data_IF_035747534470
#
_entry.id   IF_035747534470
#
_cell.length_a   1.000
_cell.length_b   1.000
_cell.length_c   1.000
_cell.angle_alpha   90.00
_cell.angle_beta   90.00
_cell.angle_gamma   90.00
#
_symmetry.space_group_name_H-M   'P 1'
#
loop_
_entity.id
_entity.type
_entity.pdbx_description
1 polymer ?
#
# COMPACT_ATOMS: atom_id res chain seq x y z
N UNK A 1 -0.49 0.30 28.11
CA UNK A 1 -1.59 -0.81 27.69
C UNK A 1 -1.94 -0.47 26.29
N UNK A 2 -2.18 -1.69 25.75
CA UNK A 2 -2.29 -2.55 24.29
C UNK A 2 -2.68 -1.57 23.21
N UNK A 3 -2.88 -0.85 22.41
CA UNK A 3 -3.65 -0.51 21.26
C UNK A 3 -4.62 -1.33 20.80
N UNK A 4 -5.83 -0.58 21.02
CA UNK A 4 -7.05 -1.76 20.40
C UNK A 4 -8.44 -0.43 20.20
N UNK A 5 -8.66 -1.24 19.17
CA UNK A 5 -10.20 -0.30 19.06
C UNK A 5 -11.25 -1.04 19.59
N UNK A 6 -11.77 0.65 19.69
CA UNK A 6 -13.77 -0.22 20.52
C UNK A 6 -14.82 1.10 20.09
N UNK A 7 -15.72 0.11 19.99
CA UNK A 7 -16.80 0.99 19.58
C UNK A 7 -17.44 1.89 20.65
N UNK A 8 -17.98 3.29 20.24
CA UNK A 8 -18.26 4.03 20.82
C UNK A 8 -19.98 3.88 21.29
N UNK A 9 -20.75 3.89 22.48
CA UNK A 9 -22.26 4.16 22.34
C UNK A 9 -22.57 4.83 21.54
N UNK A 10 -22.71 5.95 20.38
CA UNK A 10 -23.19 6.56 19.74
C UNK A 10 -22.62 6.36 18.29
N UNK A 11 -22.22 5.37 18.03
CA UNK A 11 -21.60 4.91 16.53
C UNK A 11 -20.37 5.15 16.82
N UNK A 12 -19.10 5.12 15.90
CA UNK A 12 -18.20 5.36 15.49
C UNK A 12 -17.27 4.27 16.28
N UNK A 13 -15.85 4.53 16.02
CA UNK A 13 -14.67 3.53 16.62
C UNK A 13 -14.04 4.27 17.81
N UNK A 14 -13.37 4.18 18.42
CA UNK A 14 -12.08 5.12 18.96
C UNK A 14 -10.89 3.96 18.87
N UNK A 15 -9.65 4.71 19.00
CA UNK A 15 -8.15 4.40 19.28
C UNK A 15 -7.50 5.23 20.22
N UNK A 16 -6.87 4.85 20.45
CA UNK A 16 -5.79 5.35 21.37
C UNK A 16 -4.11 4.08 21.74
N UNK A 17 -3.37 4.93 20.97
CA UNK A 17 -1.57 4.30 21.37
C UNK A 17 -1.07 4.91 22.02
N UNK A 18 0.33 4.29 22.33
CA UNK A 18 0.97 4.85 23.32
C UNK A 18 2.22 5.56 22.14
N UNK A 19 3.16 6.11 23.24
CA UNK A 19 4.25 6.79 22.01
C UNK A 19 4.88 6.01 21.12
N UNK A 20 5.47 4.75 21.57
CA UNK A 20 5.99 4.29 21.08
C UNK A 20 5.41 3.44 19.84
N UNK A 21 3.87 3.16 20.03
CA UNK A 21 3.11 2.31 18.52
C UNK A 21 2.88 3.19 17.98
N UNK A 22 2.71 4.55 18.66
CA UNK A 22 2.26 5.88 17.28
C UNK A 22 3.62 5.96 16.42
N UNK A 23 4.48 5.82 17.01
CA UNK A 23 6.04 6.60 16.43
C UNK A 23 6.51 5.03 15.38
N UNK A 24 6.06 3.80 16.15
CA UNK A 24 6.30 2.86 15.04
C UNK A 24 5.69 2.53 13.94
N UNK A 25 3.95 2.99 14.27
CA UNK A 25 3.06 3.42 13.20
C UNK A 25 3.65 4.32 11.81
N UNK A 26 3.62 5.45 12.72
CA UNK A 26 4.38 6.66 11.49
C UNK A 26 5.50 6.13 10.36
N UNK A 27 6.44 5.45 10.91
CA UNK A 27 7.66 4.87 10.61
C UNK A 27 6.94 4.03 9.63
N UNK A 28 6.46 2.82 9.83
CA UNK A 28 5.82 2.10 8.76
C UNK A 28 5.15 2.83 7.68
N UNK A 29 4.26 3.28 7.72
CA UNK A 29 3.19 3.70 7.35
C UNK A 29 4.37 4.97 6.29
N UNK A 30 5.32 5.60 6.61
CA UNK A 30 5.68 6.57 5.57
C UNK A 30 6.83 5.59 5.03
N UNK A 31 7.10 4.38 5.26
CA UNK A 31 7.90 3.34 4.68
C UNK A 31 7.22 2.64 3.63
N UNK A 32 5.70 2.48 3.69
CA UNK A 32 4.70 2.17 2.62
C UNK A 32 4.65 3.16 1.77
N UNK A 33 3.99 4.18 2.22
CA UNK A 33 4.12 5.47 0.84
C UNK A 33 5.37 5.41 0.09
N UNK A 34 6.32 5.76 0.73
CA UNK A 34 7.71 5.54 -0.19
C UNK A 34 7.69 4.24 -0.99
N UNK A 35 7.19 3.03 -0.49
CA UNK A 35 7.17 1.81 -1.15
C UNK A 35 6.23 1.66 -2.52
N UNK A 36 5.29 2.50 -2.00
CA UNK A 36 4.18 2.88 -3.26
C UNK A 36 4.18 3.88 -4.14
N UNK A 37 5.26 4.93 -3.66
CA UNK A 37 6.03 6.20 -4.68
C UNK A 37 6.81 5.76 -5.59
N UNK A 38 7.36 4.34 -5.55
CA UNK A 38 8.87 3.92 -6.32
C UNK A 38 7.74 3.05 -7.64
N UNK A 39 6.60 2.92 -7.40
CA UNK A 39 5.70 2.47 -8.54
C UNK A 39 5.80 3.53 -9.54
N UNK A 40 6.30 5.24 -9.19
CA UNK A 40 5.76 6.34 -10.30
C UNK A 40 6.93 6.23 -10.96
N UNK A 41 8.39 6.36 -10.35
CA UNK A 41 9.77 6.05 -10.47
C UNK A 41 10.06 4.61 -12.04
N UNK A 42 8.84 3.50 -11.92
CA UNK A 42 9.40 2.61 -12.83
C UNK A 42 9.12 3.32 -13.96
N UNK A 43 10.42 3.10 -14.97
CA UNK A 43 10.25 3.14 -16.59
C UNK A 43 9.33 2.29 -16.90
N UNK A 44 8.55 1.32 -16.82
CA UNK A 44 7.13 0.81 -17.53
C UNK A 44 6.24 1.61 -17.04
N UNK A 45 6.19 2.39 -15.95
CA UNK A 45 5.22 2.75 -15.44
C UNK A 45 5.08 4.78 -15.82
N UNK A 46 6.51 5.26 -15.69
CA UNK A 46 6.90 6.46 -15.86
C UNK A 46 6.69 7.14 -17.33
N UNK A 47 6.02 6.96 -18.24
CA UNK A 47 5.49 7.63 -19.50
C UNK A 47 4.32 8.95 -19.82
N UNK A 48 4.19 9.12 -18.06
CA UNK A 48 3.58 10.38 -17.30
C UNK A 48 4.30 11.30 -16.90
N UNK A 49 5.34 11.09 -16.40
CA UNK A 49 5.67 12.00 -15.49
C UNK A 49 6.40 13.32 -16.02
N UNK A 50 6.97 13.07 -17.94
CA UNK A 50 8.05 13.80 -18.59
C UNK A 50 7.45 14.93 -19.52
N UNK A 51 6.19 15.48 -19.01
CA UNK A 51 5.34 16.58 -19.71
C UNK A 51 4.25 17.78 -19.20
N UNK A 52 5.30 18.19 -17.76
CA UNK A 52 4.78 19.28 -17.34
C UNK A 52 5.41 20.36 -17.27
N UNK A 53 6.29 20.10 -18.74
CA UNK A 53 7.14 21.78 -19.13
C UNK A 53 7.38 21.83 -20.32
N UNK A 54 6.87 22.38 -21.00
CA UNK A 54 6.63 22.63 -21.91
C UNK A 54 7.86 23.98 -22.60
N UNK A 55 8.15 23.07 -23.97
CA UNK A 55 9.31 24.25 -25.21
C UNK A 55 8.85 23.60 -25.99
N UNK A 56 8.76 23.94 -26.79
CA UNK A 56 8.29 24.01 -29.01
C UNK A 56 9.98 23.86 -29.51
N UNK A 57 9.44 23.40 -30.62
CA UNK A 57 10.96 23.57 -31.40
C UNK A 57 11.03 22.21 -32.30
N UNK A 58 10.40 22.18 -33.64
CA UNK A 58 11.74 21.96 -34.87
C UNK A 58 11.25 20.66 -35.26
N UNK A 59 10.93 20.66 -36.81
CA UNK A 59 10.68 19.25 -37.79
C UNK A 59 12.51 18.71 -38.33
N UNK A 60 12.15 17.67 -38.37
CA UNK A 60 13.12 16.92 -38.93
C UNK A 60 12.50 15.42 -39.55
N UNK A 61 12.34 15.76 -40.85
CA UNK A 61 11.99 13.85 -41.30
C UNK A 61 12.87 13.10 -41.67
N UNK A 62 12.98 11.43 -41.47
CA UNK A 62 14.04 10.77 -41.25
C UNK A 62 12.95 9.10 -41.07
N UNK A 63 12.71 8.56 -41.81
CA UNK A 63 12.28 7.05 -41.87
C UNK A 63 13.62 6.19 -41.77
N UNK A 64 13.70 5.36 -40.64
CA UNK A 64 13.65 4.10 -41.07
C UNK A 64 13.19 2.88 -39.78
N UNK A 65 12.65 1.70 -40.53
CA UNK A 65 12.50 0.65 -40.52
C UNK A 65 13.23 -0.05 -38.92
N UNK A 66 12.04 -0.84 -38.13
CA UNK A 66 12.13 -1.88 -37.17
C UNK A 66 12.99 -1.84 -35.62
N UNK A 67 12.30 -1.31 -35.02
CA UNK A 67 12.72 -1.54 -33.42
C UNK A 67 11.40 -1.40 -32.84
N UNK A 68 10.60 -2.14 -31.68
CA UNK A 68 9.56 -2.32 -31.03
C UNK A 68 9.30 -0.65 -30.32
N UNK A 69 8.79 0.06 -31.50
CA UNK A 69 8.66 2.09 -30.30
C UNK A 69 7.49 0.99 -29.32
N UNK A 70 7.91 1.98 -28.03
CA UNK A 70 7.36 1.83 -26.90
C UNK A 70 5.82 2.84 -26.91
N UNK A 71 4.86 2.53 -27.45
CA UNK A 71 3.73 3.46 -28.29
C UNK A 71 3.50 4.89 -27.26
N UNK A 72 3.78 5.74 -27.60
CA UNK A 72 3.18 6.68 -26.88
C UNK A 72 2.33 6.51 -25.82
N UNK A 73 2.08 7.29 -24.51
CA UNK A 73 0.35 7.18 -24.23
C UNK A 73 -0.52 7.73 -25.14
N UNK A 74 -1.94 7.35 -25.12
CA UNK A 74 -2.80 8.07 -25.70
C UNK A 74 -2.94 9.06 -25.01
N UNK A 75 -2.84 10.27 -25.41
CA UNK A 75 -3.41 11.36 -24.20
C UNK A 75 -4.75 11.50 -23.54
N UNK A 76 -5.29 10.91 -23.71
CA UNK A 76 -6.95 10.09 -23.66
C UNK A 76 -6.61 9.56 -22.70
N UNK A 77 -6.27 8.29 -23.06
CA UNK A 77 -6.15 7.35 -21.50
C UNK A 77 -5.26 8.00 -20.52
N UNK A 78 -4.60 8.99 -20.37
CA UNK A 78 -3.92 9.06 -19.29
C UNK A 78 -4.97 10.70 -18.68
N UNK A 79 -5.87 11.30 -19.58
CA UNK A 79 -6.54 12.41 -19.42
C UNK A 79 -7.96 11.41 -18.62
N UNK A 80 -7.98 10.17 -18.29
CA UNK A 80 -9.39 9.20 -17.83
C UNK A 80 -8.51 8.34 -16.90
N UNK A 81 -7.06 8.53 -16.68
CA UNK A 81 -6.57 7.96 -15.27
C UNK A 81 -6.07 6.34 -15.92
N UNK A 82 -6.10 5.62 -16.90
CA UNK A 82 -5.51 4.85 -17.90
C UNK A 82 -3.61 5.02 -17.95
N UNK A 83 -3.27 3.77 -16.78
CA UNK A 83 -2.35 3.77 -16.08
C UNK A 83 -1.45 3.24 -17.29
N UNK A 84 0.35 3.11 -17.72
CA UNK A 84 0.84 2.58 -18.48
C UNK A 84 1.24 1.33 -17.86
N UNK A 85 1.64 1.00 -16.31
CA UNK A 85 1.85 -0.72 -16.21
C UNK A 85 1.11 -1.54 -16.64
N UNK A 86 1.74 -2.41 -17.78
CA UNK A 86 1.71 -4.03 -18.31
C UNK A 86 2.18 -4.71 -17.57
N UNK A 87 3.10 -4.45 -16.95
CA UNK A 87 3.72 -5.80 -15.58
C UNK A 87 3.76 -5.55 -14.72
N UNK A 88 3.81 -7.17 -13.38
CA UNK A 88 3.84 -7.15 -12.29
C UNK A 88 4.85 -5.88 -11.75
N UNK A 89 4.70 -5.52 -10.75
CA UNK A 89 6.00 -4.74 -9.94
C UNK A 89 7.47 -6.09 -9.51
N UNK A 90 8.40 -5.69 -9.88
CA UNK A 90 9.42 -6.84 -9.56
C UNK A 90 9.54 -7.05 -7.84
N UNK A 91 9.48 -5.62 -7.05
CA UNK A 91 9.09 -5.88 -5.56
C UNK A 91 7.90 -7.15 -5.49
N UNK A 92 8.65 -7.82 -4.44
CA UNK A 92 7.17 -8.86 -4.46
C UNK A 92 6.74 -8.80 -3.24
N UNK A 93 6.89 -7.52 -2.36
CA UNK A 93 5.62 -6.48 -1.13
C UNK A 93 4.42 -5.76 -2.66
N UNK A 94 5.09 -5.06 -3.41
CA UNK A 94 4.21 -4.23 -4.43
C UNK A 94 3.54 -5.66 -4.93
N UNK A 95 3.70 -6.53 -5.52
CA UNK A 95 3.45 -7.82 -6.12
C UNK A 95 2.15 -8.11 -5.23
N UNK A 96 2.49 -8.43 -4.19
CA UNK A 96 1.49 -8.81 -3.09
C UNK A 96 0.54 -7.82 -3.03
N UNK A 97 0.47 -6.30 -2.87
CA UNK A 97 -0.17 -5.76 -3.09
C UNK A 97 -1.07 -5.20 -3.83
N UNK A 98 -0.30 -5.20 -5.70
CA UNK A 98 -1.35 -5.66 -6.60
C UNK A 98 -0.97 -6.63 -7.34
N UNK A 99 -1.88 -7.62 -6.85
CA UNK A 99 -1.49 -9.10 -7.28
C UNK A 99 -2.48 -8.96 -8.88
N UNK A 100 -2.23 -10.24 -9.72
CA UNK A 100 -2.59 -10.39 -11.05
C UNK A 100 -3.78 -10.54 -10.88
N UNK A 101 -4.75 -10.00 -11.82
CA UNK A 101 -6.11 -10.10 -11.81
C UNK A 101 -6.94 -11.94 -12.28
N UNK A 102 -5.71 -12.31 -13.52
CA UNK A 102 -6.21 -13.85 -13.81
C UNK A 102 -4.53 -14.41 -13.86
N UNK A 103 -4.88 -15.79 -13.21
CA UNK A 103 -3.82 -16.56 -13.24
C UNK A 103 -3.41 -17.26 -14.36
N UNK A 104 -4.11 -17.30 -15.47
CA UNK A 104 -3.65 -17.80 -16.54
C UNK A 104 -3.70 -16.90 -17.61
N UNK A 105 -3.85 -15.91 -17.62
CA UNK A 105 -3.87 -15.25 -18.58
C UNK A 105 -3.10 -13.31 -18.98
N UNK A 106 -1.98 -14.28 -18.99
CA UNK A 106 -0.93 -12.57 -18.63
C UNK A 106 -1.41 -11.48 -19.84
N UNK A 107 -2.22 -11.51 -21.03
CA UNK A 107 -2.50 -10.19 -21.67
C UNK A 107 -3.80 -9.62 -20.96
N UNK A 108 -4.80 -10.75 -20.32
CA UNK A 108 -5.61 -9.94 -19.34
C UNK A 108 -5.54 -9.06 -18.30
N UNK A 109 -4.29 -9.70 -17.36
CA UNK A 109 -3.83 -9.52 -16.30
C UNK A 109 -3.19 -7.75 -16.45
N UNK A 110 -2.72 -7.92 -17.84
CA UNK A 110 -1.59 -6.39 -17.72
C UNK A 110 -2.80 -5.69 -18.21
N UNK A 111 -3.80 -5.74 -18.95
CA UNK A 111 -5.01 -5.01 -19.15
C UNK A 111 -5.50 -4.34 -18.36
N UNK A 112 -6.00 -5.61 -16.98
CA UNK A 112 -6.72 -5.40 -15.75
C UNK A 112 -5.69 -4.16 -14.80
N UNK A 113 -4.11 -4.78 -15.18
CA UNK A 113 -3.01 -3.82 -14.10
C UNK A 113 -3.32 -2.15 -14.58
N UNK A 114 -3.69 -2.11 -16.08
CA UNK A 114 -3.38 -0.38 -16.72
C UNK A 114 -4.29 -0.26 -16.11
N UNK A 115 -5.80 -0.40 -16.16
CA UNK A 115 -6.82 -0.09 -15.76
C UNK A 115 -7.01 0.28 -14.56
N UNK A 116 -6.01 -0.40 -13.30
CA UNK A 116 -6.76 -0.39 -11.80
C UNK A 116 -5.69 -0.06 -11.07
N UNK A 117 -4.39 -0.35 -11.09
CA UNK A 117 -3.05 0.06 -10.65
C UNK A 117 -3.21 1.54 -9.99
N UNK A 118 -3.13 2.54 -10.99
CA UNK A 118 -3.11 3.86 -10.63
C UNK A 118 -3.76 4.07 -9.32
N UNK A 119 -5.78 4.06 -9.61
CA UNK A 119 -6.73 4.01 -8.40
C UNK A 119 -6.41 3.56 -7.45
N UNK A 120 -5.91 2.00 -7.31
CA UNK A 120 -5.70 1.25 -6.51
C UNK A 120 -4.05 2.09 -5.53
N UNK A 121 -3.38 2.05 -6.33
CA UNK A 121 -2.10 3.12 -5.62
C UNK A 121 -3.01 4.71 -4.77
N UNK A 122 -3.35 5.18 -6.05
CA UNK A 122 -4.09 6.35 -4.84
C UNK A 122 -5.00 6.17 -3.79
N UNK A 123 -6.29 5.55 -3.58
CA UNK A 123 -6.98 5.10 -2.53
C UNK A 123 -6.34 4.78 -1.69
N UNK A 124 -4.94 3.85 -1.60
CA UNK A 124 -3.77 3.52 -0.28
C UNK A 124 -3.36 4.52 0.16
N UNK A 125 -2.75 5.21 -0.49
CA UNK A 125 -1.92 6.61 -0.72
C UNK A 125 -2.79 7.38 0.39
N UNK A 126 -3.93 7.54 0.18
CA UNK A 126 -4.81 8.31 0.67
C UNK A 126 -5.40 7.34 1.91
N UNK A 127 -5.35 6.51 1.84
CA UNK A 127 -5.61 5.60 3.62
C UNK A 127 -4.86 5.83 4.53
N UNK A 128 -3.30 5.98 3.98
CA UNK A 128 -1.82 6.34 4.43
C UNK A 128 -2.11 7.43 5.29
N UNK A 129 -2.78 8.87 4.36
CA UNK A 129 -2.64 10.07 4.82
C UNK A 129 -3.65 10.09 5.79
N UNK A 130 -4.91 8.97 5.99
CA UNK A 130 -5.55 9.39 6.72
C UNK A 130 -5.14 8.95 8.11
N UNK A 131 -4.34 7.97 7.88
CA UNK A 131 -4.19 7.43 9.22
C UNK A 131 -2.68 7.92 9.96
N UNK A 132 -2.34 8.94 9.05
CA UNK A 132 -0.75 9.62 9.99
C UNK A 132 -1.56 10.76 10.50
N UNK A 133 -2.88 11.49 9.60
CA UNK A 133 -3.47 12.35 10.02
C UNK A 133 -4.30 11.79 11.67
N UNK A 134 -4.72 11.25 11.53
CA UNK A 134 -5.63 10.26 13.13
C UNK A 134 -4.20 10.13 13.69
N UNK A 135 -3.38 9.81 13.68
CA UNK A 135 -1.66 9.61 14.25
C UNK A 135 -1.74 11.06 14.92
N UNK A 136 -1.94 11.83 14.24
CA UNK A 136 -1.67 13.77 14.67
C UNK A 136 -0.08 13.61 15.41
N UNK A 137 0.12 14.79 16.53
CA UNK A 137 1.09 15.44 17.18
C UNK A 137 1.05 14.15 18.33
N UNK A 138 0.21 14.34 18.82
CA UNK A 138 -0.34 13.63 20.06
C UNK A 138 -0.79 12.43 20.32
N UNK A 139 0.19 11.67 20.34
CA UNK A 139 -0.22 10.12 19.95
C UNK A 139 -0.97 9.48 21.54
N UNK A 140 -0.24 10.23 22.76
CA UNK A 140 -2.10 9.84 23.66
C UNK A 140 -3.19 10.04 23.47
N UNK A 141 -3.39 10.96 22.62
CA UNK A 141 -4.93 11.16 22.42
C UNK A 141 -5.66 9.96 22.00
N UNK A 142 -6.66 9.72 22.36
CA UNK A 142 -7.50 8.79 21.96
C UNK A 142 -8.75 9.70 20.94
N UNK A 143 -8.07 8.85 19.50
CA UNK A 143 -9.30 9.68 18.64
C UNK A 143 -10.02 9.00 18.39
N UNK A 144 -11.44 9.40 17.54
CA UNK A 144 -12.34 8.90 17.34
C UNK A 144 -12.49 9.23 15.86
N UNK A 145 -12.63 7.80 15.33
CA UNK A 145 -13.11 7.89 13.54
C UNK A 145 -14.88 7.73 13.50
N UNK A 146 -14.81 8.15 12.44
CA UNK A 146 -16.13 8.14 11.41
C UNK A 146 -15.75 6.78 10.47
N UNK A 147 -16.26 6.89 10.09
CA UNK A 147 -16.49 5.19 9.17
C UNK A 147 -15.51 5.17 7.79
N UNK A 148 -15.27 6.27 7.34
CA UNK A 148 -14.60 6.20 6.50
C UNK A 148 -13.02 6.05 6.87
N UNK A 149 -12.56 7.12 8.01
CA UNK A 149 -11.26 6.87 8.60
C UNK A 149 -10.63 5.54 8.90
N UNK A 150 -12.08 5.27 9.87
CA UNK A 150 -12.38 3.24 10.37
C UNK A 150 -11.86 2.44 9.06
N UNK A 151 -12.27 2.30 7.62
CA UNK A 151 -12.10 2.00 6.75
C UNK A 151 -10.90 2.49 6.67
N UNK A 152 -10.42 3.30 6.30
CA UNK A 152 -9.26 3.75 6.05
C UNK A 152 -7.96 3.03 6.32
N UNK A 153 -8.12 2.53 8.05
CA UNK A 153 -7.09 2.23 9.05
C UNK A 153 -7.35 0.62 8.54
N UNK A 154 -8.27 -0.10 8.59
CA UNK A 154 -8.43 -1.18 8.10
C UNK A 154 -7.64 -1.60 6.87
N UNK A 155 -7.90 -0.87 5.76
CA UNK A 155 -6.94 -1.02 4.50
C UNK A 155 -5.61 -0.71 4.89
N UNK A 156 -4.99 0.32 5.60
CA UNK A 156 -3.62 0.31 6.16
C UNK A 156 -3.05 -0.92 6.57
N UNK A 157 -3.58 -1.09 7.62
CA UNK A 157 -3.30 -2.38 8.57
C UNK A 157 -3.05 -3.98 7.97
N UNK A 158 -3.91 -4.10 6.96
CA UNK A 158 -3.89 -4.81 6.06
C UNK A 158 -3.03 -5.03 5.41
N UNK A 159 -2.46 -3.71 4.25
CA UNK A 159 -0.88 -3.50 3.46
C UNK A 159 0.23 -3.53 4.40
N UNK A 160 0.16 -2.64 5.84
CA UNK A 160 1.19 -3.49 6.40
C UNK A 160 1.36 -4.16 6.61
N UNK A 161 0.51 -5.42 6.89
CA UNK A 161 0.85 -6.91 7.11
C UNK A 161 0.98 -7.34 5.85
N UNK A 162 0.91 -7.65 5.18
CA UNK A 162 0.77 -7.98 3.20
C UNK A 162 2.31 -7.49 3.19
N UNK A 163 2.69 -6.31 3.07
CA UNK A 163 4.52 -6.16 3.04
C UNK A 163 5.13 -6.50 4.00
N UNK A 164 5.12 -6.62 5.54
CA UNK A 164 5.83 -7.21 6.50
C UNK A 164 5.87 -8.48 6.57
N UNK A 165 4.74 -9.28 6.40
CA UNK A 165 4.82 -10.85 5.95
C UNK A 165 5.33 -11.08 4.83
N UNK A 166 5.66 -10.87 3.62
CA UNK A 166 6.38 -10.76 2.62
C UNK A 166 7.82 -10.54 2.60
N UNK A 167 8.10 -9.39 3.86
CA UNK A 167 9.32 -9.59 3.48
C UNK A 167 9.97 -10.48 4.84
N UNK A 168 9.23 -11.01 5.60
CA UNK A 168 9.50 -12.27 6.39
C UNK A 168 9.19 -13.07 6.16
N UNK A 169 8.98 -13.58 5.04
CA UNK A 169 8.03 -15.17 4.41
C UNK A 169 7.35 -15.37 5.33
N UNK A 170 6.77 -14.72 6.29
CA UNK A 170 5.62 -15.39 7.00
C UNK A 170 4.61 -16.83 6.39
N UNK A 171 4.95 -17.63 6.90
CA UNK A 171 3.79 -18.63 6.93
C UNK A 171 2.73 -19.01 7.64
N UNK A 172 2.13 -19.75 7.17
CA UNK A 172 0.65 -19.90 8.21
C UNK A 172 0.72 -20.41 9.83
N UNK A 173 1.97 -20.99 9.70
CA UNK A 173 2.76 -21.81 10.80
C UNK A 173 3.46 -20.48 11.72
N UNK A 174 3.57 -19.34 11.99
CA UNK A 174 3.78 -18.14 12.95
C UNK A 174 4.72 -18.70 14.00
N UNK A 175 4.24 -19.80 14.91
CA UNK A 175 4.26 -20.37 15.77
C UNK A 175 5.46 -21.14 15.93
N UNK A 176 5.41 -22.08 14.93
CA UNK A 176 6.99 -23.36 14.41
C UNK A 176 8.02 -22.13 13.94
N UNK A 177 7.51 -20.99 13.42
CA UNK A 177 8.57 -19.97 12.96
C UNK A 177 8.96 -19.62 13.72
N UNK A 178 9.20 -18.95 15.02
CA UNK A 178 9.36 -18.40 16.17
C UNK A 178 10.03 -19.25 16.92
N UNK A 179 9.45 -20.71 17.03
CA UNK A 179 10.06 -21.99 17.81
C UNK A 179 11.71 -22.28 17.32
N UNK A 180 11.18 -22.47 16.03
CA UNK A 180 12.30 -22.81 15.21
C UNK A 180 13.91 -21.79 15.28
N UNK A 181 13.51 -20.42 15.08
CA UNK A 181 14.74 -19.29 15.28
C UNK A 181 15.31 -19.45 16.46
N UNK A 182 16.64 -18.72 16.55
CA UNK A 182 17.18 -18.52 17.51
C UNK A 182 16.91 -17.09 18.23
N UNK A 183 16.80 -17.51 19.81
CA UNK A 183 16.19 -16.08 20.51
C UNK A 183 17.45 -14.95 20.60
N UNK A 184 18.25 -14.79 19.84
CA UNK A 184 19.17 -13.33 19.43
C UNK A 184 18.68 -13.53 18.13
N UNK A 185 17.76 -13.74 17.34
CA UNK A 185 17.52 -13.50 15.43
C UNK A 185 16.76 -11.98 15.46
N UNK A 186 17.23 -11.15 14.91
CA UNK A 186 16.47 -10.07 14.85
C UNK A 186 15.29 -9.92 14.53
N UNK A 187 15.08 -10.76 13.47
CA UNK A 187 13.51 -10.96 12.92
C UNK A 187 12.44 -11.38 13.89
N UNK A 188 12.87 -11.71 14.96
CA UNK A 188 11.93 -12.05 15.75
C UNK A 188 11.13 -11.09 16.53
N UNK A 189 11.68 -10.09 16.64
CA UNK A 189 10.98 -8.31 16.92
C UNK A 189 10.19 -8.45 15.81
N UNK A 190 10.60 -8.33 14.54
CA UNK A 190 9.52 -7.95 13.22
C UNK A 190 8.48 -8.78 13.50
N UNK A 191 9.03 -10.12 13.73
CA UNK A 191 7.62 -11.21 13.57
C UNK A 191 6.33 -10.54 14.75
N UNK A 192 7.07 -9.77 16.14
CA UNK A 192 6.09 -9.50 17.20
C UNK A 192 5.88 -8.31 16.10
N UNK A 193 6.00 -7.60 15.56
CA UNK A 193 4.98 -6.64 15.34
C UNK A 193 3.86 -6.95 14.23
N UNK A 194 4.60 -7.62 13.40
CA UNK A 194 3.63 -8.66 12.14
C UNK A 194 2.45 -8.90 12.99
N UNK A 195 2.62 -9.95 14.40
CA UNK A 195 1.18 -9.99 14.84
C UNK A 195 0.36 -9.54 16.02
N UNK A 196 1.33 -8.37 16.62
CA UNK A 196 1.32 -7.45 16.75
C UNK A 196 -0.26 -6.20 15.92
N UNK A 197 0.38 -5.96 14.73
CA UNK A 197 -0.76 -5.20 13.68
C UNK A 197 -2.15 -6.41 13.48
N UNK A 198 -1.74 -7.45 12.98
CA UNK A 198 -3.16 -8.52 13.05
C UNK A 198 -3.93 -8.38 14.45
N UNK A 199 -3.39 -8.22 15.52
CA UNK A 199 -4.06 -7.94 16.71
C UNK A 199 -4.92 -6.83 16.84
N UNK A 200 -4.06 -5.82 16.38
CA UNK A 200 -4.83 -4.76 16.34
C UNK A 200 -5.97 -4.64 14.93
N UNK A 201 -5.58 -4.92 14.08
CA UNK A 201 -6.84 -5.36 13.11
C UNK A 201 -8.00 -6.04 13.47
N UNK A 202 -7.44 -7.15 14.36
CA UNK A 202 -8.64 -7.86 14.64
C UNK A 202 -9.85 -6.91 15.61
N UNK A 203 -9.22 -6.31 16.84
CA UNK A 203 -10.22 -5.28 17.23
C UNK A 203 -10.52 -4.27 16.71
N UNK A 204 -9.89 -4.17 15.63
CA UNK A 204 -10.83 -2.94 14.54
C UNK A 204 -12.16 -3.80 13.84
N UNK A 205 -11.82 -4.75 13.34
CA UNK A 205 -13.19 -5.57 12.47
C UNK A 205 -14.10 -5.82 13.65
N UNK A 206 -13.43 -6.56 14.91
CA UNK A 206 -14.63 -6.79 15.98
C UNK A 206 -15.51 -5.50 16.40
N UNK A 207 -14.72 -4.07 16.44
CA UNK A 207 -15.42 -2.81 16.65
C UNK A 207 -16.55 -2.76 15.73
N UNK A 208 -15.95 -3.13 14.18
CA UNK A 208 -17.05 -2.70 13.07
C UNK A 208 -18.35 -3.42 13.14
N UNK A 209 -17.94 -5.10 13.12
CA UNK A 209 -18.83 -5.76 12.95
C UNK A 209 -20.01 -5.93 14.27
N UNK A 210 -19.70 -5.50 15.69
CA UNK A 210 -20.69 -5.07 16.16
C UNK A 210 -21.46 -3.98 15.97
N UNK A 211 -21.99 -3.99 14.92
CA UNK A 211 -22.83 -2.97 14.46
C UNK A 211 -24.45 -3.30 14.72
#
# INVERSE_FOLDING_TARGET
MAARFRRLRGGGVSIGFTEQEAELLRAMLTDLDALLGSLDDDPNNSANSARADGSDGSDGSGDPAGAGAAAEPDPLAVMVGIGTATSAPEDPALARLFPDGYTDDDAASADFRRYTQAGLRDARRLWIATALTTLGADARRRHVLDAEAAQAWLGVLNDLRLVLGERLEVTEDLDGMLAAMAPADPRRAALGVYDWLGWVQETLVRALMRA
#
